data_IF_294202497951
#
_entry.id   IF_294202497951
#
_cell.length_a   1.000
_cell.length_b   1.000
_cell.length_c   1.000
_cell.angle_alpha   90.00
_cell.angle_beta   90.00
_cell.angle_gamma   90.00
#
_symmetry.space_group_name_H-M   'P 1'
#
loop_
_entity.id
_entity.type
_entity.pdbx_description
1 polymer ?
#
# COMPACT_ATOMS: atom_id res chain seq x y z
N UNK A 1 -15.31 29.15 -5.56
CA UNK A 1 -14.11 29.95 -4.76
C UNK A 1 -13.39 29.23 -4.11
N UNK A 2 -14.15 28.62 -2.50
CA UNK A 2 -13.51 27.83 -2.05
C UNK A 2 -12.54 26.40 -1.92
N UNK A 3 -13.32 25.63 -3.34
CA UNK A 3 -13.28 24.25 -3.48
C UNK A 3 -11.58 24.44 -4.97
N UNK A 4 -11.79 25.86 -5.39
CA UNK A 4 -10.85 26.20 -5.94
C UNK A 4 -9.58 26.27 -5.20
N UNK A 5 -9.84 27.26 -4.03
CA UNK A 5 -8.62 27.55 -3.28
C UNK A 5 -8.14 26.72 -2.65
N UNK A 6 -8.77 25.31 -2.12
CA UNK A 6 -8.39 24.59 -1.56
C UNK A 6 -7.47 23.67 -2.54
N UNK A 7 -7.95 23.39 -3.65
CA UNK A 7 -7.08 22.69 -4.85
C UNK A 7 -5.69 23.21 -5.31
N UNK A 8 -5.40 24.95 -5.02
CA UNK A 8 -4.71 25.44 -5.43
C UNK A 8 -3.58 25.38 -3.71
N UNK A 9 -3.97 25.46 -2.73
CA UNK A 9 -3.48 24.86 -1.66
C UNK A 9 -2.50 23.43 -1.66
N UNK A 10 -3.46 22.71 -1.89
CA UNK A 10 -3.27 21.10 -2.35
C UNK A 10 -1.69 21.04 -3.19
N UNK A 11 -1.86 21.69 -4.12
CA UNK A 11 -0.80 21.48 -5.56
C UNK A 11 0.50 22.30 -4.88
N UNK A 12 -0.02 23.58 -3.90
CA UNK A 12 0.97 24.43 -3.60
C UNK A 12 1.80 23.79 -2.29
N UNK A 13 1.46 22.79 -1.62
CA UNK A 13 1.80 22.19 -0.36
C UNK A 13 2.52 20.67 -0.88
N UNK A 14 2.02 20.39 -2.53
CA UNK A 14 2.79 19.44 -3.22
C UNK A 14 4.41 19.65 -3.54
N UNK A 15 4.42 21.09 -4.26
CA UNK A 15 5.05 21.43 -4.52
C UNK A 15 6.29 21.20 -3.99
N UNK A 16 5.76 22.49 -2.52
CA UNK A 16 6.63 22.60 -1.91
C UNK A 16 7.73 21.24 -1.37
N UNK A 17 6.68 20.46 -0.98
CA UNK A 17 7.29 19.09 -0.73
C UNK A 17 8.20 18.14 -1.18
N UNK A 18 7.97 18.30 -2.93
CA UNK A 18 8.66 17.90 -3.59
C UNK A 18 9.72 18.47 -4.06
N UNK A 19 10.14 19.99 -3.03
CA UNK A 19 11.51 20.69 -3.43
C UNK A 19 12.01 20.32 -1.68
N UNK A 20 11.41 19.81 -0.78
CA UNK A 20 11.66 19.25 0.66
C UNK A 20 12.73 18.16 0.10
N UNK A 21 12.05 17.03 -0.59
CA UNK A 21 12.56 15.61 -0.34
C UNK A 21 12.67 15.46 -1.66
N UNK A 22 14.05 16.46 -2.07
CA UNK A 22 14.45 16.07 -3.72
C UNK A 22 14.98 14.57 -3.85
N UNK A 23 15.53 13.77 -2.96
CA UNK A 23 15.72 12.77 -3.35
C UNK A 23 14.80 11.53 -3.89
N UNK A 24 15.54 10.41 -5.09
CA UNK A 24 14.30 9.71 -6.04
C UNK A 24 13.77 8.92 -5.45
N UNK A 25 13.58 8.62 -3.85
CA UNK A 25 12.53 7.86 -3.77
C UNK A 25 12.17 8.36 -2.26
N UNK A 26 12.15 9.50 -1.65
CA UNK A 26 11.64 10.46 -0.67
C UNK A 26 10.54 10.47 -0.93
N UNK A 27 9.88 11.06 -1.85
CA UNK A 27 8.58 11.46 -2.61
C UNK A 27 7.87 10.96 -3.68
N UNK A 28 7.52 10.01 -3.55
CA UNK A 28 6.30 9.41 -4.50
C UNK A 28 5.08 9.47 -4.58
N UNK A 29 4.88 10.41 -5.84
CA UNK A 29 3.41 10.53 -6.15
C UNK A 29 2.39 9.25 -7.02
N UNK A 30 1.62 8.67 -6.12
CA UNK A 30 1.21 7.15 -6.43
C UNK A 30 -0.07 7.36 -7.63
N UNK A 31 -0.20 8.31 -7.75
CA UNK A 31 -1.54 8.68 -8.53
C UNK A 31 -0.88 9.72 -9.40
N UNK A 32 -0.25 9.56 -10.53
CA UNK A 32 -0.07 10.82 -11.15
C UNK A 32 -1.32 11.42 -12.45
N UNK A 33 -2.58 10.49 -12.41
CA UNK A 33 -3.70 11.41 -13.01
C UNK A 33 -4.28 12.17 -11.52
N UNK A 34 -4.61 11.66 -10.87
CA UNK A 34 -5.20 12.41 -9.33
C UNK A 34 -4.53 14.10 -9.62
N UNK A 35 -3.28 14.15 -9.28
CA UNK A 35 -2.05 15.15 -9.96
C UNK A 35 -2.39 16.05 -10.96
N UNK A 36 -2.40 15.05 -12.06
CA UNK A 36 -2.60 15.78 -13.31
C UNK A 36 -4.06 16.63 -13.18
N UNK A 37 -5.23 15.91 -13.10
CA UNK A 37 -6.48 16.36 -12.85
C UNK A 37 -6.34 17.36 -11.21
N UNK A 38 -5.90 17.46 -10.68
CA UNK A 38 -5.66 18.61 -9.73
C UNK A 38 -5.03 19.84 -10.21
N UNK A 39 -4.17 19.76 -11.21
CA UNK A 39 -3.44 21.17 -12.40
C UNK A 39 -4.38 21.39 -12.95
N UNK A 40 -5.20 20.82 -13.94
CA UNK A 40 -6.07 21.23 -15.01
C UNK A 40 -7.24 21.14 -14.22
N UNK A 41 -7.76 21.15 -13.06
CA UNK A 41 -8.79 21.87 -12.64
C UNK A 41 -8.59 23.15 -11.97
N UNK A 42 -7.16 23.48 -11.67
CA UNK A 42 -7.21 24.92 -10.78
C UNK A 42 -6.77 25.75 -12.06
N UNK A 43 -6.15 25.09 -13.11
CA UNK A 43 -5.94 25.70 -14.67
C UNK A 43 -7.38 26.26 -15.18
N UNK A 44 -8.12 25.17 -15.67
CA UNK A 44 -9.59 25.30 -16.13
C UNK A 44 -10.84 25.91 -14.95
N UNK A 45 -10.49 26.30 -13.94
CA UNK A 45 -11.09 27.09 -12.35
C UNK A 45 -12.27 26.14 -12.75
N UNK A 46 -12.38 25.21 -12.76
CA UNK A 46 -13.71 23.80 -12.45
C UNK A 46 -13.18 22.77 -11.93
N UNK A 47 -14.34 21.72 -11.10
CA UNK A 47 -13.72 20.90 -10.46
C UNK A 47 -14.12 19.68 -10.88
N UNK A 48 -14.93 20.10 -12.38
CA UNK A 48 -15.20 18.99 -13.80
C UNK A 48 -14.20 18.31 -14.08
N UNK A 49 -14.17 17.18 -13.62
CA UNK A 49 -12.83 15.98 -14.06
C UNK A 49 -12.48 15.37 -13.03
N UNK A 50 -12.28 16.25 -11.69
CA UNK A 50 -11.45 15.21 -10.73
C UNK A 50 -12.26 14.09 -10.77
N UNK A 51 -11.75 13.11 -9.99
CA UNK A 51 -12.08 11.61 -10.08
C UNK A 51 -11.29 11.19 -9.14
N UNK A 52 -10.24 11.36 -8.64
CA UNK A 52 -9.31 10.66 -7.95
C UNK A 52 -8.37 11.70 -6.67
N UNK A 53 -8.79 11.14 -5.88
CA UNK A 53 -8.00 12.42 -4.34
C UNK A 53 -6.53 11.89 -4.59
N UNK A 54 -5.67 13.05 -4.33
CA UNK A 54 -4.08 12.81 -4.65
C UNK A 54 -3.43 11.94 -3.38
N UNK A 55 -2.84 10.41 -4.32
CA UNK A 55 -2.34 9.76 -3.07
C UNK A 55 -0.75 9.64 -3.31
N UNK A 56 0.00 9.94 -2.26
CA UNK A 56 1.47 9.82 -2.34
C UNK A 56 2.10 9.16 -1.40
N UNK A 57 3.12 8.75 -1.45
CA UNK A 57 3.86 8.61 -0.39
C UNK A 57 5.37 9.17 0.45
N UNK A 58 5.78 9.52 1.15
CA UNK A 58 6.97 10.16 1.74
C UNK A 58 7.74 8.97 2.31
N UNK A 59 9.14 8.97 2.09
CA UNK A 59 10.14 7.69 2.71
C UNK A 59 11.20 8.82 3.56
N UNK A 60 10.80 8.19 4.84
CA UNK A 60 12.09 9.16 5.63
C UNK A 60 13.15 8.10 6.37
N UNK A 61 14.12 8.41 6.18
CA UNK A 61 14.99 7.54 7.19
C UNK A 61 15.42 8.08 8.46
N UNK A 62 14.60 7.77 10.06
CA UNK A 62 15.48 7.88 11.09
C UNK A 62 16.44 7.34 11.86
N UNK A 63 17.08 8.22 12.61
CA UNK A 63 18.14 7.37 13.07
C UNK A 63 17.40 7.08 14.57
N UNK A 64 17.26 5.81 14.88
CA UNK A 64 16.87 5.24 15.85
C UNK A 64 17.95 5.08 17.01
N UNK A 65 18.07 5.08 18.13
CA UNK A 65 19.06 5.28 19.34
C UNK A 65 18.88 3.18 19.25
N UNK A 66 20.28 2.66 19.44
CA UNK A 66 20.39 1.23 19.23
C UNK A 66 19.94 0.53 18.32
N UNK A 67 19.11 0.96 17.19
CA UNK A 67 18.95 0.16 15.87
C UNK A 67 19.79 1.44 14.77
N UNK A 68 19.77 0.54 13.56
CA UNK A 68 20.17 1.25 12.25
C UNK A 68 19.53 2.48 12.00
N UNK A 69 20.07 3.07 10.48
CA UNK A 69 19.19 3.92 9.71
C UNK A 69 18.05 3.01 9.60
N UNK A 70 16.46 3.49 9.73
CA UNK A 70 15.49 3.30 9.52
C UNK A 70 14.72 3.51 9.38
N UNK A 71 13.93 3.03 8.56
CA UNK A 71 12.46 3.29 7.02
C UNK A 71 11.19 3.64 7.79
N UNK A 72 11.08 4.79 7.50
CA UNK A 72 9.52 5.22 7.63
C UNK A 72 9.06 5.80 6.53
N UNK A 73 7.73 4.66 6.57
CA UNK A 73 6.82 5.45 5.06
C UNK A 73 5.45 6.11 5.82
N UNK A 74 5.09 7.12 4.93
CA UNK A 74 3.73 7.87 5.15
C UNK A 74 3.05 7.74 4.18
N UNK A 75 1.93 7.23 3.78
CA UNK A 75 0.99 7.16 2.71
C UNK A 75 0.41 8.42 3.18
N UNK A 76 0.23 9.29 2.48
CA UNK A 76 -1.18 10.12 2.43
C UNK A 76 -1.70 10.26 1.47
N UNK A 77 -2.90 10.14 1.52
CA UNK A 77 -4.28 10.88 0.45
C UNK A 77 -4.48 12.09 1.35
N UNK A 78 -5.05 12.97 0.23
CA UNK A 78 -5.12 14.58 0.21
C UNK A 78 -7.08 14.18 0.00
N UNK A 79 -8.11 14.43 0.50
CA UNK A 79 -9.07 14.37 0.75
C UNK A 79 -9.71 15.79 -0.75
N UNK A 80 -10.45 15.81 -1.30
CA UNK A 80 -10.89 17.04 -2.42
C UNK A 80 -11.43 18.40 -1.16
N UNK A 81 -11.57 18.16 -0.10
CA UNK A 81 -11.90 19.24 0.71
C UNK A 81 -10.73 19.99 1.49
N UNK A 82 -9.31 19.23 1.97
CA UNK A 82 -8.26 19.28 2.10
C UNK A 82 -7.48 20.76 1.85
N UNK A 83 -7.23 21.75 2.81
CA UNK A 83 -7.30 21.42 4.03
C UNK A 83 -8.23 21.89 4.78
N UNK A 84 -9.52 22.02 4.76
CA UNK A 84 -10.68 22.29 5.17
C UNK A 84 -10.75 21.02 6.42
N UNK A 85 -10.23 19.53 5.27
CA UNK A 85 -10.59 18.36 7.01
C UNK A 85 -9.37 17.65 6.51
N UNK A 86 -8.91 16.84 7.70
CA UNK A 86 -7.52 16.68 7.53
C UNK A 86 -7.27 15.56 6.45
N UNK A 87 -6.12 15.38 6.14
CA UNK A 87 -5.31 14.68 5.05
C UNK A 87 -5.56 13.09 5.81
N UNK A 88 -6.04 11.87 5.06
CA UNK A 88 -5.59 11.01 5.66
C UNK A 88 -4.07 9.96 5.15
N UNK A 89 -3.71 9.89 6.58
CA UNK A 89 -2.20 9.45 6.48
C UNK A 89 -2.17 8.25 7.86
N UNK A 90 -1.01 7.37 6.91
CA UNK A 90 -0.45 6.35 7.74
C UNK A 90 0.44 5.93 7.71
N UNK A 91 1.35 5.91 8.80
CA UNK A 91 2.96 5.49 8.93
C UNK A 91 2.68 4.16 8.97
N UNK A 92 3.84 3.38 8.43
CA UNK A 92 4.31 2.31 8.40
C UNK A 92 6.02 1.78 8.58
N UNK A 93 6.42 1.51 9.52
CA UNK A 93 7.94 1.10 9.43
C UNK A 93 7.72 -0.37 9.90
N UNK A 94 9.26 -1.29 9.81
CA UNK A 94 9.36 -2.68 9.83
C UNK A 94 9.56 -2.97 11.28
N UNK A 95 9.83 -2.18 12.05
CA UNK A 95 10.33 -2.18 13.47
C UNK A 95 9.18 -1.72 14.84
N UNK A 96 7.86 -1.44 13.42
CA UNK A 96 6.29 -0.94 14.41
C UNK A 96 5.64 -2.16 14.45
N UNK A 97 5.44 -2.82 15.31
CA UNK A 97 3.81 -3.83 15.66
C UNK A 97 3.17 -3.24 15.20
N UNK A 98 1.68 -4.25 15.38
CA UNK A 98 0.76 -3.76 14.77
C UNK A 98 -0.12 -2.95 15.77
N UNK A 99 0.55 -2.36 16.63
CA UNK A 99 -0.25 -1.86 18.37
C UNK A 99 0.62 -0.77 18.52
N UNK A 100 1.49 -0.67 18.35
CA UNK A 100 2.58 0.38 18.34
C UNK A 100 2.49 1.28 17.03
N UNK A 101 1.91 0.63 15.60
CA UNK A 101 2.01 1.53 14.55
C UNK A 101 0.56 2.10 14.50
N UNK A 102 -0.59 1.41 15.14
CA UNK A 102 -1.93 2.04 15.66
C UNK A 102 -1.82 2.85 16.44
N UNK A 103 -0.86 3.04 17.57
CA UNK A 103 -1.19 3.58 18.62
C UNK A 103 -0.62 5.19 17.79
N UNK A 104 0.66 5.13 17.50
CA UNK A 104 1.52 6.17 16.20
C UNK A 104 0.50 6.95 15.53
N UNK A 105 0.03 6.39 14.48
CA UNK A 105 -1.35 6.49 14.14
C UNK A 105 -2.61 7.64 14.62
N UNK A 106 -2.97 6.94 15.57
CA UNK A 106 -4.26 7.30 16.40
C UNK A 106 -3.34 8.72 16.94
N UNK A 107 -1.93 9.10 17.60
CA UNK A 107 -1.78 10.13 17.96
C UNK A 107 -1.28 11.12 17.13
N UNK A 108 -0.71 10.80 16.11
CA UNK A 108 -1.01 11.62 14.82
C UNK A 108 -2.07 12.36 14.40
N UNK A 109 -2.56 11.53 14.17
CA UNK A 109 -4.38 12.03 13.86
C UNK A 109 -4.86 12.98 14.90
N UNK A 110 -4.25 12.58 16.03
CA UNK A 110 -4.87 13.70 17.34
C UNK A 110 -4.11 14.73 17.45
N UNK A 111 -2.96 14.29 16.82
CA UNK A 111 -2.20 15.92 16.82
C UNK A 111 -2.41 17.04 16.17
N UNK A 112 -2.53 16.39 14.36
CA UNK A 112 -3.32 17.14 13.50
C UNK A 112 -4.69 18.20 13.78
N UNK A 113 -5.22 17.28 14.44
CA UNK A 113 -6.69 17.38 14.52
C UNK A 113 -6.47 18.67 15.73
N UNK A 114 -5.81 18.29 16.50
CA UNK A 114 -5.76 19.93 17.07
C UNK A 114 -4.75 20.61 17.00
N UNK A 115 -4.00 20.70 16.15
CA UNK A 115 -2.71 21.97 16.02
C UNK A 115 -2.70 22.23 14.20
N UNK A 116 -3.14 21.68 13.43
CA UNK A 116 -3.62 21.43 11.79
C UNK A 116 -4.73 21.81 11.52
N UNK A 117 -5.91 21.70 11.39
CA UNK A 117 -7.44 21.40 11.22
C UNK A 117 -7.37 22.88 10.59
N UNK A 118 -7.57 22.93 9.18
CA UNK A 118 -7.87 24.03 8.53
C UNK A 118 -7.24 24.83 7.44
N UNK A 119 -5.47 24.42 8.24
CA UNK A 119 -4.43 24.52 7.43
C UNK A 119 -3.41 23.37 6.42
N UNK A 120 -2.71 23.51 5.53
CA UNK A 120 -1.94 22.35 4.87
C UNK A 120 -0.55 21.91 5.67
N UNK A 121 -0.84 20.53 6.50
CA UNK A 121 -0.26 19.94 7.71
C UNK A 121 1.09 19.11 7.22
N UNK A 122 0.98 18.35 6.01
CA UNK A 122 1.79 17.62 5.86
C UNK A 122 3.29 17.44 6.08
N UNK A 123 4.07 18.80 6.35
CA UNK A 123 5.49 18.80 6.96
C UNK A 123 5.27 18.63 8.42
N UNK A 124 4.20 19.48 8.97
CA UNK A 124 3.86 19.19 10.19
C UNK A 124 3.98 17.65 10.88
N UNK A 125 3.02 16.97 9.99
CA UNK A 125 3.41 15.57 10.26
C UNK A 125 4.68 14.90 9.99
N UNK A 126 4.96 15.17 9.29
CA UNK A 126 6.66 14.18 8.91
C UNK A 126 7.67 14.80 10.17
N UNK A 127 6.97 16.09 10.58
CA UNK A 127 8.46 16.53 11.65
C UNK A 127 7.64 15.70 12.79
N UNK A 128 6.29 15.89 13.50
CA UNK A 128 5.85 14.98 14.39
C UNK A 128 6.52 13.66 14.40
N UNK A 129 6.49 12.86 12.99
CA UNK A 129 6.80 11.67 13.08
C UNK A 129 8.04 11.62 13.21
N UNK A 130 9.56 12.35 12.76
CA UNK A 130 10.22 12.49 13.06
C UNK A 130 10.87 12.30 14.81
N UNK A 131 10.13 13.54 15.18
CA UNK A 131 10.73 13.31 16.77
C UNK A 131 10.06 12.54 17.67
N UNK A 132 8.46 11.82 17.47
CA UNK A 132 8.17 10.88 17.91
C UNK A 132 8.49 9.08 17.60
N UNK A 133 8.71 9.10 16.49
CA UNK A 133 8.45 7.80 15.92
C UNK A 133 9.45 6.52 16.71
N UNK A 134 10.86 7.02 17.70
CA UNK A 134 11.86 6.21 17.89
C UNK A 134 10.86 5.63 19.29
N UNK A 135 9.95 6.80 20.02
CA UNK A 135 9.38 6.26 21.13
C UNK A 135 8.60 5.22 21.18
N UNK A 136 7.70 4.74 20.00
CA UNK A 136 7.37 3.73 19.71
C UNK A 136 8.17 2.52 19.44
N UNK A 137 9.50 2.65 19.02
CA UNK A 137 10.13 1.47 18.68
C UNK A 137 10.55 0.73 19.82
N UNK A 138 11.04 1.87 20.36
CA UNK A 138 12.45 1.14 21.89
C UNK A 138 10.90 0.54 23.30
N UNK A 139 9.73 0.21 23.17
CA UNK A 139 8.78 0.33 24.65
C UNK A 139 8.89 -1.08 24.89
N UNK A 140 9.55 -2.21 24.03
CA UNK A 140 9.66 -3.32 24.48
C UNK A 140 11.00 -3.84 25.29
N UNK A 141 10.61 -3.18 26.55
CA UNK A 141 11.41 -3.30 27.85
C UNK A 141 10.68 -3.42 29.12
N UNK A 142 10.44 -5.02 28.92
CA UNK A 142 9.79 -5.42 30.07
C UNK A 142 10.32 -7.21 30.61
N UNK A 143 11.59 -7.09 30.67
CA UNK A 143 11.93 -8.15 30.92
C UNK A 143 11.48 -9.53 31.81
N UNK A 144 10.91 -10.90 31.70
CA UNK A 144 10.61 -11.81 32.06
C UNK A 144 11.87 -12.71 31.69
N UNK A 145 12.59 -13.47 32.51
CA UNK A 145 13.85 -14.06 31.80
C UNK A 145 13.08 -15.59 31.48
N UNK A 146 13.49 -16.32 30.54
CA UNK A 146 13.86 -17.76 30.66
C UNK A 146 14.90 -17.93 29.37
N UNK A 147 15.78 -18.80 29.62
CA UNK A 147 17.04 -18.99 28.62
C UNK A 147 17.10 -19.55 26.89
N UNK A 148 17.67 -19.46 26.37
CA UNK A 148 17.91 -20.46 25.12
C UNK A 148 16.53 -20.68 24.42
N UNK A 149 17.16 -20.06 23.38
CA UNK A 149 17.63 -20.63 21.82
C UNK A 149 17.68 -19.58 20.37
N UNK A 150 18.92 -19.69 20.00
CA UNK A 150 18.91 -18.85 18.90
C UNK A 150 17.65 -19.07 17.45
N UNK A 151 17.04 -18.72 17.76
CA UNK A 151 16.30 -18.67 16.32
C UNK A 151 15.79 -17.75 15.78
N UNK A 152 15.86 -17.35 14.54
CA UNK A 152 15.81 -16.47 13.67
C UNK A 152 14.37 -15.57 13.74
N UNK A 153 14.42 -14.39 13.28
CA UNK A 153 13.00 -13.77 13.90
C UNK A 153 12.18 -14.69 12.90
N UNK A 154 11.20 -15.25 13.41
CA UNK A 154 9.70 -16.27 12.94
C UNK A 154 9.01 -14.48 12.05
N UNK A 155 8.74 -14.41 11.09
CA UNK A 155 7.81 -13.73 10.68
C UNK A 155 6.33 -14.37 11.63
N UNK A 156 6.12 -13.83 12.12
CA UNK A 156 4.79 -13.66 12.66
C UNK A 156 3.71 -13.12 11.79
N UNK A 157 3.74 -12.60 10.70
CA UNK A 157 2.61 -11.97 9.84
C UNK A 157 2.46 -12.79 8.77
N UNK A 158 1.26 -13.52 8.72
CA UNK A 158 0.95 -13.63 7.44
C UNK A 158 0.78 -12.53 6.54
N UNK A 159 1.38 -12.32 5.26
CA UNK A 159 0.65 -10.98 4.33
C UNK A 159 0.03 -11.63 3.48
N UNK A 160 -1.37 -11.01 2.96
CA UNK A 160 -1.82 -10.85 1.63
C UNK A 160 -1.98 -9.54 0.87
N UNK A 161 -0.84 -9.68 0.01
CA UNK A 161 -1.05 -8.58 -1.51
C UNK A 161 -1.40 -8.77 -2.17
N UNK A 162 -2.03 -7.54 -2.74
CA UNK A 162 -3.22 -7.65 -3.75
C UNK A 162 -3.04 -6.34 -4.91
N UNK A 163 -2.49 -7.09 -6.01
CA UNK A 163 -0.95 -5.84 -7.00
C UNK A 163 -2.27 -6.12 -8.55
N UNK A 164 -2.38 -4.77 -8.48
CA UNK A 164 -3.23 -4.33 -9.75
C UNK A 164 -1.51 -3.97 -10.72
N UNK A 165 -2.13 -3.97 -11.82
CA UNK A 165 -1.24 -4.18 -13.57
C UNK A 165 -2.07 -3.46 -14.44
N UNK A 166 -1.63 -2.41 -14.93
CA UNK A 166 -2.26 -2.20 -16.27
C UNK A 166 -2.32 -3.10 -17.25
N UNK A 167 -1.47 -4.32 -17.19
CA UNK A 167 -1.47 -5.68 -18.26
C UNK A 167 -0.54 -6.27 -17.92
N UNK A 168 -0.73 -7.82 -17.76
CA UNK A 168 0.39 -9.17 -17.64
C UNK A 168 0.60 -9.83 -18.99
N UNK A 169 0.72 -9.21 -20.37
CA UNK A 169 0.81 -9.92 -21.35
C UNK A 169 2.08 -10.47 -21.83
N UNK A 170 3.19 -9.63 -20.94
CA UNK A 170 5.00 -10.38 -21.52
C UNK A 170 5.22 -11.53 -20.93
N UNK A 171 5.59 -12.59 -21.33
CA UNK A 171 6.15 -14.16 -21.35
C UNK A 171 6.60 -13.82 -20.34
N UNK A 172 7.97 -13.09 -20.41
CA UNK A 172 9.35 -13.14 -19.50
C UNK A 172 8.39 -12.47 -17.83
N UNK A 173 7.28 -11.67 -18.01
CA UNK A 173 6.85 -10.56 -16.51
C UNK A 173 5.99 -12.28 -15.88
N UNK A 174 5.25 -13.23 -16.38
CA UNK A 174 4.35 -14.13 -16.35
C UNK A 174 5.00 -15.28 -15.64
N UNK A 175 6.23 -15.64 -16.44
CA UNK A 175 7.21 -16.62 -15.78
C UNK A 175 7.98 -16.11 -14.32
N UNK A 176 8.44 -14.75 -14.46
CA UNK A 176 8.98 -14.36 -13.35
C UNK A 176 8.11 -14.33 -12.39
N UNK A 177 7.14 -13.83 -12.34
CA UNK A 177 5.69 -14.09 -11.03
C UNK A 177 5.85 -15.44 -10.45
N UNK A 178 5.70 -15.94 -11.31
CA UNK A 178 5.60 -18.15 -11.01
C UNK A 178 7.14 -18.65 -10.34
N UNK A 179 7.95 -17.85 -11.01
CA UNK A 179 9.02 -18.48 -10.35
C UNK A 179 9.57 -18.22 -9.00
N UNK A 180 9.48 -16.45 -8.91
CA UNK A 180 9.60 -15.60 -7.75
C UNK A 180 8.31 -16.42 -6.13
N UNK A 181 7.35 -16.78 -6.75
CA UNK A 181 6.17 -17.38 -6.05
C UNK A 181 6.92 -18.35 -5.38
N UNK A 182 6.97 -19.18 -6.53
CA UNK A 182 7.43 -20.44 -5.49
C UNK A 182 8.49 -20.64 -4.70
N UNK A 183 10.30 -19.91 -5.37
CA UNK A 183 11.26 -19.17 -4.84
C UNK A 183 10.76 -19.23 -3.18
N UNK A 184 9.88 -18.35 -3.32
CA UNK A 184 9.08 -18.02 -1.90
C UNK A 184 8.58 -18.24 -0.93
N UNK A 185 8.00 -19.27 -1.13
CA UNK A 185 7.17 -20.01 -1.04
C UNK A 185 6.06 -19.40 -0.42
N UNK A 186 5.11 -18.71 -1.61
CA UNK A 186 4.01 -18.11 -1.26
C UNK A 186 3.10 -18.79 -2.48
N UNK A 187 1.86 -18.98 -1.56
CA UNK A 187 0.76 -19.07 -2.32
C UNK A 187 -0.45 -17.87 -2.99
N UNK A 188 -0.98 -18.03 -4.05
CA UNK A 188 -2.03 -16.57 -4.57
C UNK A 188 -2.14 -17.63 -6.07
N UNK A 189 -2.49 -16.43 -6.50
CA UNK A 189 -2.81 -16.38 -7.97
C UNK A 189 -2.18 -15.18 -8.54
N UNK A 190 -1.52 -15.91 -9.76
CA UNK A 190 -1.69 -14.34 -11.17
C UNK A 190 -2.62 -14.62 -12.22
N UNK A 191 -3.16 -13.22 -12.62
CA UNK A 191 -4.23 -13.03 -13.68
C UNK A 191 -3.69 -12.35 -14.85
N UNK A 192 -3.12 -13.27 -15.87
CA UNK A 192 -2.70 -12.21 -16.91
C UNK A 192 -3.84 -11.93 -17.67
N UNK A 193 -3.26 -10.85 -18.37
CA UNK A 193 -4.50 -9.72 -18.93
C UNK A 193 -4.57 -8.60 -19.07
N UNK A 194 -5.39 -7.64 -19.24
CA UNK A 194 -5.63 -6.51 -19.18
C UNK A 194 -7.10 -5.97 -18.64
N UNK A 195 -7.02 -5.43 -17.33
CA UNK A 195 -6.18 -5.10 -16.17
C UNK A 195 -5.10 -6.65 -15.86
N UNK A 196 -4.09 -6.70 -15.84
CA UNK A 196 -3.56 -7.78 -15.05
C UNK A 196 -3.51 -7.82 -13.23
N UNK A 197 -3.91 -9.07 -13.01
CA UNK A 197 -4.13 -8.79 -11.12
C UNK A 197 -2.73 -9.92 -10.98
N UNK A 198 -2.30 -9.42 -9.53
CA UNK A 198 -1.56 -10.86 -8.82
C UNK A 198 -2.08 -10.23 -7.66
N UNK A 199 -1.97 -11.76 -6.46
CA UNK A 199 -2.48 -12.18 -5.30
C UNK A 199 -1.35 -12.89 -4.69
N UNK A 200 -0.42 -12.30 -3.74
CA UNK A 200 0.33 -13.66 -2.47
C UNK A 200 0.10 -13.16 -1.57
N UNK A 201 0.02 -14.19 -1.12
CA UNK A 201 0.02 -14.58 0.60
C UNK A 201 1.15 -15.67 1.14
N UNK A 202 1.66 -15.18 2.24
CA UNK A 202 2.75 -15.71 2.93
C UNK A 202 3.35 -14.95 4.12
N UNK A 203 4.61 -15.28 4.34
CA UNK A 203 5.25 -14.41 5.46
C UNK A 203 5.71 -13.34 4.93
N UNK A 204 5.72 -12.35 5.47
CA UNK A 204 5.89 -10.62 5.40
C UNK A 204 6.93 -10.43 4.76
N UNK A 205 8.06 -10.92 5.09
CA UNK A 205 9.44 -10.73 4.55
C UNK A 205 9.19 -10.98 3.25
N UNK A 206 8.70 -12.43 2.72
CA UNK A 206 8.60 -13.17 1.48
C UNK A 206 7.88 -12.28 0.57
N UNK A 207 6.64 -11.85 0.89
CA UNK A 207 5.85 -10.67 -0.04
C UNK A 207 6.23 -9.47 -0.18
N UNK A 208 7.10 -8.76 0.44
CA UNK A 208 7.90 -7.87 0.01
C UNK A 208 9.00 -8.40 -0.69
N UNK A 209 9.91 -9.06 -0.64
CA UNK A 209 10.70 -9.64 -1.43
C UNK A 209 10.14 -10.15 -2.85
N UNK A 210 9.06 -10.35 -2.63
CA UNK A 210 8.16 -10.54 -3.71
C UNK A 210 8.17 -9.56 -4.54
N UNK A 211 7.17 -8.28 -3.93
CA UNK A 211 6.73 -6.92 -4.06
C UNK A 211 8.15 -6.08 -4.98
N UNK A 212 9.00 -6.16 -4.09
CA UNK A 212 10.29 -5.29 -4.48
C UNK A 212 10.97 -5.92 -5.75
N UNK A 213 11.09 -7.23 -5.97
CA UNK A 213 11.72 -7.91 -7.63
C UNK A 213 10.50 -7.46 -8.52
N UNK A 214 9.14 -7.38 -7.97
CA UNK A 214 8.12 -7.37 -9.24
C UNK A 214 7.99 -6.38 -9.59
N UNK A 215 7.70 -5.02 -8.59
CA UNK A 215 8.11 -3.40 -9.29
C UNK A 215 9.59 -2.70 -9.97
N UNK A 216 10.25 -3.44 -10.25
CA UNK A 216 11.53 -3.36 -10.95
C UNK A 216 11.50 -3.62 -12.49
N UNK A 217 10.10 -4.42 -12.86
CA UNK A 217 10.53 -4.81 -13.86
C UNK A 217 9.67 -3.79 -14.78
N UNK A 218 9.53 -3.73 -16.07
CA UNK A 218 9.22 -2.89 -16.73
C UNK A 218 7.34 -2.60 -16.86
N UNK A 219 6.68 -1.56 -15.90
CA UNK A 219 5.16 -2.31 -15.97
C UNK A 219 4.77 -0.70 -16.82
N UNK A 220 3.71 0.09 -17.36
CA UNK A 220 3.39 0.82 -17.64
C UNK A 220 2.58 1.18 -16.39
N UNK A 221 2.14 0.81 -15.34
CA UNK A 221 1.14 1.09 -14.29
C UNK A 221 1.48 -0.41 -13.47
N UNK A 222 1.73 -0.58 -12.04
CA UNK A 222 1.75 -1.38 -11.19
C UNK A 222 1.18 -0.88 -9.49
N UNK A 223 0.77 -1.60 -9.24
CA UNK A 223 0.71 -0.76 -7.65
C UNK A 223 -0.24 -2.19 -6.75
N UNK A 224 -0.04 -1.98 -5.56
CA UNK A 224 -0.32 -2.98 -4.15
C UNK A 224 -2.25 -1.73 -4.53
N UNK A 225 -2.84 -2.71 -4.45
CA UNK A 225 -4.25 -1.81 -4.33
C UNK A 225 -5.01 -2.23 -2.77
N UNK A 226 -4.72 -3.48 -2.21
CA UNK A 226 -4.78 -3.86 -1.57
C UNK A 226 -4.08 -4.65 0.01
N UNK A 227 -3.78 -4.93 0.91
CA UNK A 227 -2.70 -5.54 1.70
C UNK A 227 -3.75 -6.26 3.03
N UNK A 228 -3.59 -7.15 3.37
CA UNK A 228 -3.86 -7.74 4.87
C UNK A 228 -2.96 -8.45 5.37
N UNK A 229 -2.68 -7.99 6.60
CA UNK A 229 -1.52 -7.95 7.19
C UNK A 229 -1.87 -8.95 8.94
N UNK A 230 -1.83 -10.66 8.46
CA UNK A 230 -2.63 -11.22 9.57
C UNK A 230 -1.92 -11.85 10.67
N UNK A 231 -1.74 -11.62 11.76
CA UNK A 231 -0.55 -11.94 12.56
C UNK A 231 -1.32 -13.58 13.19
N UNK A 232 -0.25 -14.37 13.37
CA UNK A 232 -0.24 -15.42 14.13
C UNK A 232 0.52 -16.12 15.22
N UNK A 233 0.56 -17.11 15.93
CA UNK A 233 0.74 -17.51 17.07
C UNK A 233 2.55 -18.10 16.70
N UNK A 234 2.97 -18.05 15.72
CA UNK A 234 4.14 -18.57 15.25
C UNK A 234 4.16 -20.11 14.80
N UNK A 235 2.75 -20.70 14.79
CA UNK A 235 2.54 -22.36 14.29
C UNK A 235 2.26 -22.26 13.34
N UNK A 236 2.99 -23.34 12.20
CA UNK A 236 2.65 -23.36 10.90
C UNK A 236 1.32 -23.42 10.11
N UNK A 237 0.58 -24.32 11.32
CA UNK A 237 -1.21 -24.74 11.28
C UNK A 237 -1.73 -23.56 11.39
N UNK A 238 -1.54 -22.39 12.20
CA UNK A 238 -2.34 -21.50 12.04
C UNK A 238 -2.36 -20.58 10.89
N UNK A 239 -0.93 -20.48 10.25
CA UNK A 239 -0.65 -19.99 9.13
C UNK A 239 -1.35 -20.20 8.21
N UNK A 240 -1.59 -21.48 7.95
CA UNK A 240 -2.33 -22.53 6.77
C UNK A 240 -3.43 -22.39 7.21
N UNK A 241 -4.24 -22.09 8.07
CA UNK A 241 -5.78 -22.09 8.16
C UNK A 241 -5.94 -20.37 7.95
N UNK A 242 -5.05 -19.34 8.01
CA UNK A 242 -5.53 -18.40 7.55
C UNK A 242 -5.08 -17.86 5.56
N UNK A 243 -4.64 -18.85 5.05
CA UNK A 243 -4.20 -18.91 3.80
C UNK A 243 -5.41 -18.81 3.08
N UNK A 244 -5.85 -18.62 2.05
CA UNK A 244 -7.31 -18.51 1.30
C UNK A 244 -7.08 -19.50 -0.16
N UNK A 245 -5.37 -19.37 -0.68
CA UNK A 245 -4.75 -20.43 -1.55
C UNK A 245 -3.75 -21.10 -0.89
N UNK A 246 -4.06 -22.34 -1.45
CA UNK A 246 -3.17 -23.57 -0.85
C UNK A 246 -2.25 -23.61 -1.68
N UNK A 247 -1.92 -22.91 -2.86
CA UNK A 247 -0.90 -22.86 -4.03
C UNK A 247 -0.98 -21.49 -4.47
N UNK A 248 0.44 -21.34 -5.36
CA UNK A 248 0.47 -20.62 -6.18
C UNK A 248 0.09 -20.83 -7.54
N UNK A 249 -0.90 -20.50 -8.78
CA UNK A 249 -0.91 -20.63 -9.71
C UNK A 249 -1.14 -19.40 -10.18
N UNK A 250 -1.29 -20.00 -11.98
CA UNK A 250 -1.54 -18.85 -13.00
C UNK A 250 -3.02 -18.99 -13.45
N UNK A 251 -4.03 -17.74 -13.41
CA UNK A 251 -5.35 -18.25 -13.66
C UNK A 251 -6.02 -17.40 -14.43
N UNK A 252 -6.13 -18.22 -15.93
CA UNK A 252 -6.88 -17.86 -17.08
C UNK A 252 -8.02 -17.92 -17.24
N UNK A 253 -8.64 -17.04 -16.94
CA UNK A 253 -10.42 -16.94 -17.33
C UNK A 253 -10.97 -16.61 -18.72
N UNK A 254 -11.10 -18.04 -19.47
CA UNK A 254 -11.42 -17.48 -21.11
C UNK A 254 -12.78 -16.82 -21.11
N UNK A 255 -12.66 -15.78 -22.58
CA UNK A 255 -13.78 -15.25 -22.86
C UNK A 255 -14.63 -16.20 -24.07
N UNK A 256 -16.10 -16.47 -24.19
CA UNK A 256 -16.56 -16.84 -25.29
C UNK A 256 -17.18 -15.75 -26.18
N UNK A 257 -16.52 -15.28 -26.60
CA UNK A 257 -16.79 -13.45 -26.98
C UNK A 257 -15.62 -13.43 -28.35
N UNK A 258 -16.56 -12.75 -28.65
CA UNK A 258 -15.77 -11.99 -30.93
C UNK A 258 -14.63 -11.15 -30.53
N UNK A 259 -14.07 -10.48 -28.97
CA UNK A 259 -13.39 -9.68 -29.08
C UNK A 259 -11.76 -10.02 -27.81
N UNK A 260 -11.46 -10.71 -28.06
CA UNK A 260 -10.42 -12.06 -27.31
C UNK A 260 -9.34 -11.26 -26.17
N UNK A 261 -9.42 -10.00 -26.28
CA UNK A 261 -8.39 -9.19 -25.13
C UNK A 261 -9.04 -8.57 -23.89
N UNK A 262 -9.79 -9.08 -23.69
CA UNK A 262 -10.97 -8.65 -22.44
C UNK A 262 -11.00 -9.84 -21.61
N UNK A 263 -10.64 -9.58 -19.72
CA UNK A 263 -10.90 -10.60 -18.72
C UNK A 263 -12.30 -10.46 -18.48
N UNK A 264 -12.71 -11.69 -17.83
CA UNK A 264 -14.35 -12.17 -17.82
C UNK A 264 -14.01 -11.59 -16.23
N UNK A 265 -14.70 -10.17 -15.72
CA UNK A 265 -14.89 -9.86 -14.61
C UNK A 265 -15.93 -11.01 -13.59
N UNK A 266 -16.72 -11.30 -14.59
CA UNK A 266 -17.97 -12.19 -13.79
C UNK A 266 -16.71 -13.67 -13.04
N UNK A 267 -16.24 -13.91 -14.25
CA UNK A 267 -15.63 -15.34 -14.16
C UNK A 267 -14.16 -14.59 -12.71
N UNK A 268 -13.93 -13.79 -12.73
CA UNK A 268 -12.99 -13.57 -10.92
C UNK A 268 -13.38 -13.24 -10.54
N UNK A 269 -14.68 -12.49 -10.03
CA UNK A 269 -15.69 -12.73 -8.88
C UNK A 269 -16.05 -13.69 -8.78
N UNK A 270 -17.03 -15.11 -9.46
CA UNK A 270 -17.01 -16.23 -9.15
C UNK A 270 -16.13 -16.80 -8.41
N UNK A 271 -14.61 -16.61 -8.79
CA UNK A 271 -13.32 -16.89 -8.31
C UNK A 271 -12.97 -16.64 -7.19
N UNK A 272 -13.09 -15.57 -6.78
CA UNK A 272 -12.88 -14.63 -5.41
C UNK A 272 -14.08 -14.91 -4.67
N UNK A 273 -15.40 -15.08 -4.52
CA UNK A 273 -16.03 -15.78 -3.91
C UNK A 273 -15.74 -17.01 -3.44
N UNK A 274 -15.40 -17.55 -4.22
CA UNK A 274 -15.28 -19.08 -3.96
C UNK A 274 -13.98 -19.32 -2.92
N UNK A 275 -13.25 -18.27 -2.98
CA UNK A 275 -12.27 -18.24 -2.24
C UNK A 275 -12.79 -17.45 -0.51
N UNK A 276 -14.14 -16.72 -0.81
CA UNK A 276 -14.16 -15.85 0.34
C UNK A 276 -13.53 -14.41 0.13
N UNK A 277 -13.02 -14.08 -0.68
CA UNK A 277 -12.57 -12.85 -1.08
C UNK A 277 -12.86 -11.80 -2.11
N UNK A 278 -14.52 -11.93 -1.99
CA UNK A 278 -15.33 -11.28 -2.67
C UNK A 278 -15.57 -9.70 -2.60
N UNK A 279 -15.31 -9.17 -1.12
CA UNK A 279 -15.04 -7.62 -0.50
C UNK A 279 -13.83 -7.07 -1.37
N UNK A 280 -12.78 -7.66 -1.89
CA UNK A 280 -11.73 -7.40 -2.42
C UNK A 280 -12.19 -6.68 -4.63
N UNK A 281 -13.49 -7.78 -4.49
CA UNK A 281 -13.46 -7.27 -6.04
C UNK A 281 -13.96 -5.61 -6.40
N UNK A 282 -14.74 -4.84 -5.36
CA UNK A 282 -15.30 -4.33 -5.22
C UNK A 282 -13.93 -2.79 -5.02
N UNK A 283 -12.62 -3.14 -4.37
CA UNK A 283 -11.79 -2.39 -4.05
C UNK A 283 -10.96 -2.86 -5.20
N UNK A 284 -10.50 -3.84 -6.22
CA UNK A 284 -9.99 -3.27 -7.23
C UNK A 284 -10.23 -2.54 -8.20
N UNK A 285 -11.94 -2.51 -8.63
CA UNK A 285 -12.69 -1.80 -10.05
C UNK A 285 -13.79 -0.48 -9.73
N UNK A 286 -13.90 -0.70 -8.06
CA UNK A 286 -14.67 0.64 -7.57
C UNK A 286 -15.98 0.23 -8.32
N UNK A 287 -16.31 -0.95 -8.49
CA UNK A 287 -18.11 -1.99 -8.70
C UNK A 287 -18.42 -2.98 -8.04
N UNK A 288 -19.52 -2.77 -7.74
CA UNK A 288 -20.19 -3.82 -7.33
C UNK A 288 -20.18 -5.08 -8.39
N UNK A 289 -19.79 -6.22 -7.74
CA UNK A 289 -19.81 -7.03 -8.93
C UNK A 289 -21.49 -7.98 -9.53
N UNK A 290 -21.56 -7.40 -10.52
CA UNK A 290 -22.82 -7.91 -10.96
C UNK A 290 -22.52 -8.86 -12.26
#
# INVERSE_FOLDING_TARGET
>A
MIEIEQAEAQLSELDLLASMFPGVNELIVNDQLALAELKDCIEKRTMEGRSSKVYFTITMNLDIPEEAMVMFSLACVLPFKYPAVLPEITVRSVLLSRSQQAQLNTDLTTYLQKNCLGDVCILNATEWVREHASGYVSKDTTPSPAPGSTVQPVDLILTRLWIYSHHIYNKCKRKNILEWAKELSLSGFSMPGKPGVVCVEGPQSACEEFWSRLRKLNWKRILIRHREDIAFDGTTEEMERQRKFSVFEEKVFSVNGARGNHMDFGQLYQFLNGKGCGDVFQMFFGVEGQ
#
